data_IF_048114645050
#
_entry.id   IF_048114645050
#
_cell.length_a   1.000
_cell.length_b   1.000
_cell.length_c   1.000
_cell.angle_alpha   90.00
_cell.angle_beta   90.00
_cell.angle_gamma   90.00
#
_symmetry.space_group_name_H-M   'P 1'
#
loop_
_entity.id
_entity.type
_entity.pdbx_description
1 polymer ?
#
# COMPACT_ATOMS: atom_id res chain seq x y z
N UNK A 1 -14.64 20.02 -17.70
CA UNK A 1 -15.93 20.39 -16.54
C UNK A 1 -15.20 19.88 -15.18
N UNK A 2 -15.06 20.65 -14.58
CA UNK A 2 -14.02 20.57 -13.45
C UNK A 2 -14.66 20.16 -12.06
N UNK A 3 -13.50 19.03 -11.73
CA UNK A 3 -14.33 17.91 -10.13
C UNK A 3 -12.80 18.71 -9.41
N UNK A 4 -13.53 19.29 -8.56
CA UNK A 4 -12.87 20.05 -7.39
C UNK A 4 -12.32 18.76 -6.11
N UNK A 5 -11.24 18.51 -6.32
CA UNK A 5 -10.17 18.02 -5.09
C UNK A 5 -10.83 18.11 -3.82
N UNK A 6 -11.71 17.62 -2.63
CA UNK A 6 -12.35 18.14 -1.55
C UNK A 6 -11.25 17.64 -0.32
N UNK A 7 -9.89 17.31 -1.00
CA UNK A 7 -8.83 16.52 0.18
C UNK A 7 -8.06 17.98 0.82
N UNK A 8 -8.54 19.25 0.71
CA UNK A 8 -7.87 20.53 0.76
C UNK A 8 -8.37 21.36 2.32
N UNK A 9 -9.54 20.50 2.78
CA UNK A 9 -10.30 21.07 3.99
C UNK A 9 -9.76 20.63 5.47
N UNK A 10 -9.28 19.34 5.79
CA UNK A 10 -9.42 18.89 7.26
C UNK A 10 -8.25 19.53 8.11
N UNK A 11 -6.91 20.36 6.81
CA UNK A 11 -5.89 20.40 8.09
C UNK A 11 -6.01 21.70 8.21
N UNK A 12 -6.97 22.65 7.99
CA UNK A 12 -6.86 24.00 8.41
C UNK A 12 -7.52 24.46 9.73
N UNK A 13 -8.27 23.19 10.45
CA UNK A 13 -8.86 23.58 11.70
C UNK A 13 -7.93 23.15 12.58
N UNK A 14 -7.41 22.02 12.13
CA UNK A 14 -5.68 21.56 13.48
C UNK A 14 -4.70 22.70 13.51
N UNK A 15 -4.42 23.60 12.87
CA UNK A 15 -3.65 24.32 12.82
C UNK A 15 -3.91 25.68 13.64
N UNK A 16 -4.87 25.88 13.46
CA UNK A 16 -5.78 27.59 14.03
C UNK A 16 -6.20 26.59 15.13
N UNK A 17 -6.83 25.57 15.79
CA UNK A 17 -6.76 24.80 17.38
C UNK A 17 -5.76 25.13 17.87
N UNK A 18 -4.54 24.35 17.35
CA UNK A 18 -3.20 24.57 18.48
C UNK A 18 -2.44 26.90 18.68
N UNK A 19 -2.57 27.35 17.25
CA UNK A 19 -2.05 28.56 17.34
C UNK A 19 -3.41 29.30 18.76
N UNK A 20 -4.08 28.74 18.54
CA UNK A 20 -5.56 30.16 19.55
C UNK A 20 -5.13 29.20 20.87
N UNK A 21 -4.80 28.14 21.02
CA UNK A 21 -4.60 27.53 22.58
C UNK A 21 -3.33 28.22 22.98
N UNK A 22 -2.43 28.05 22.19
CA UNK A 22 -1.25 28.72 23.09
C UNK A 22 -1.12 30.27 23.66
N UNK A 23 -1.65 30.83 22.19
CA UNK A 23 -1.81 32.51 22.77
C UNK A 23 -2.80 32.26 23.92
N UNK A 24 -3.89 31.11 23.93
CA UNK A 24 -4.67 31.85 25.34
C UNK A 24 -4.24 31.33 26.63
N UNK A 25 -3.05 30.13 26.59
CA UNK A 25 -2.46 29.96 27.92
C UNK A 25 -1.50 30.77 28.33
N UNK A 26 -1.28 31.81 26.68
CA UNK A 26 0.09 32.68 27.50
C UNK A 26 -0.63 33.73 28.04
N UNK A 27 -2.02 34.51 27.60
CA UNK A 27 -2.81 35.28 28.29
C UNK A 27 -3.46 34.97 29.74
N UNK A 28 -3.70 33.60 29.90
CA UNK A 28 -4.10 33.30 30.85
C UNK A 28 -3.38 33.18 31.98
N UNK A 29 -2.05 32.64 32.09
CA UNK A 29 -1.16 33.17 32.71
C UNK A 29 -0.42 34.17 33.14
N UNK A 30 -0.94 34.91 32.36
CA UNK A 30 -0.46 36.74 32.88
C UNK A 30 -1.40 37.30 33.56
N UNK A 31 -2.85 36.55 33.45
CA UNK A 31 -3.80 37.40 34.41
C UNK A 31 -3.78 36.81 35.74
N UNK A 32 -3.48 35.23 35.69
CA UNK A 32 -3.41 34.75 36.43
C UNK A 32 -2.36 34.86 37.87
N UNK A 33 -1.23 35.40 37.19
CA UNK A 33 -0.11 36.46 38.12
C UNK A 33 -0.49 37.37 38.81
N UNK A 34 -1.38 38.52 38.00
CA UNK A 34 -2.09 39.52 38.58
C UNK A 34 -2.95 38.65 39.34
N UNK A 35 -4.07 37.82 39.34
CA UNK A 35 -4.99 37.64 40.06
C UNK A 35 -4.27 37.48 41.85
N UNK A 36 -3.57 36.60 41.43
CA UNK A 36 -2.50 36.12 43.12
C UNK A 36 -2.01 37.14 43.70
N UNK A 37 -1.36 38.19 42.55
CA UNK A 37 -1.02 39.58 43.55
C UNK A 37 -1.63 40.43 43.88
N UNK A 38 -2.70 40.39 43.24
CA UNK A 38 -4.22 41.08 43.69
C UNK A 38 -5.03 40.58 45.30
N UNK A 39 -5.07 39.18 45.38
CA UNK A 39 -5.52 38.27 46.51
C UNK A 39 -4.17 38.45 47.57
N UNK A 40 -3.12 38.75 47.22
CA UNK A 40 -2.09 38.74 48.36
C UNK A 40 -1.87 40.26 48.91
N UNK A 41 -2.05 40.98 48.05
CA UNK A 41 -2.09 42.27 49.15
C UNK A 41 -3.44 42.84 49.33
N UNK A 42 -4.65 42.20 49.09
CA UNK A 42 -5.66 42.15 50.21
C UNK A 42 -5.57 41.72 51.22
N UNK A 43 -5.18 40.08 51.43
CA UNK A 43 -4.62 39.61 52.87
C UNK A 43 -4.09 40.20 53.49
N UNK A 44 -2.66 40.83 53.11
CA UNK A 44 -1.88 41.44 53.52
C UNK A 44 -2.90 43.30 54.06
N UNK A 45 -3.31 43.77 52.80
CA UNK A 45 -4.06 44.52 54.15
C UNK A 45 -5.28 44.51 55.02
N UNK A 46 -5.89 43.31 55.03
CA UNK A 46 -6.54 43.07 55.67
C UNK A 46 -5.83 42.43 57.19
N UNK A 47 -4.33 41.83 57.01
CA UNK A 47 -3.48 42.13 58.21
C UNK A 47 -3.18 43.13 58.91
N UNK A 48 -2.81 44.26 58.15
CA UNK A 48 -2.61 45.45 58.61
C UNK A 48 -3.56 46.24 59.08
N UNK A 49 -4.42 45.74 58.72
CA UNK A 49 -5.96 46.71 59.49
C UNK A 49 -6.32 45.82 60.50
N UNK A 50 -6.09 44.47 60.60
CA UNK A 50 -6.67 43.87 61.98
C UNK A 50 -5.47 44.21 63.24
N UNK A 51 -4.64 44.22 62.54
CA UNK A 51 -3.15 44.89 63.57
C UNK A 51 -3.02 45.74 64.11
N UNK A 52 -3.35 46.98 63.39
CA UNK A 52 -3.88 48.32 64.19
C UNK A 52 -5.09 48.52 65.00
N UNK A 53 -6.25 47.73 64.40
CA UNK A 53 -7.11 47.62 65.38
C UNK A 53 -7.00 47.22 66.67
N UNK A 54 -6.14 46.29 66.60
CA UNK A 54 -5.73 45.85 68.09
C UNK A 54 -4.97 46.24 68.96
N UNK A 55 -3.88 47.17 67.92
CA UNK A 55 -2.80 47.86 69.14
C UNK A 55 -3.94 49.19 69.86
N UNK A 56 -4.50 49.19 68.71
CA UNK A 56 -5.33 50.72 69.31
C UNK A 56 -6.65 50.33 70.92
N UNK A 57 -7.01 48.96 70.32
CA UNK A 57 -7.51 48.40 71.69
C UNK A 57 -7.03 48.20 72.77
N UNK A 58 -5.67 47.43 72.56
CA UNK A 58 -5.01 47.31 73.42
C UNK A 58 -4.29 48.47 74.41
N UNK A 59 -3.94 49.32 73.42
CA UNK A 59 -3.68 51.01 74.31
C UNK A 59 -4.63 51.61 74.94
N UNK A 60 -6.34 51.29 74.33
CA UNK A 60 -7.36 52.03 75.58
C UNK A 60 -7.88 51.10 76.47
N UNK A 61 -7.94 49.99 76.60
CA UNK A 61 -8.43 48.93 77.97
C UNK A 61 -7.36 48.33 78.58
N UNK A 62 -6.33 47.80 78.61
CA UNK A 62 -5.38 47.21 79.71
C UNK A 62 -5.53 46.10 80.02
N UNK A 63 -6.16 45.58 78.80
CA UNK A 63 -7.46 44.54 79.29
C UNK A 63 -6.32 43.03 78.39
N UNK A 64 -5.83 42.09 79.68
CA UNK A 64 -5.55 40.84 78.73
C UNK A 64 -6.07 39.87 77.94
N UNK A 65 -7.53 40.32 78.04
CA UNK A 65 -8.39 39.80 77.40
C UNK A 65 -8.54 40.19 76.00
N UNK A 66 -8.44 41.46 75.05
CA UNK A 66 -8.09 41.81 74.00
C UNK A 66 -6.47 41.05 73.53
N UNK A 67 -5.88 41.24 73.99
CA UNK A 67 -4.26 40.46 73.61
C UNK A 67 -4.80 38.91 73.12
N UNK A 68 -5.60 38.37 74.07
CA UNK A 68 -5.91 36.81 74.05
C UNK A 68 -6.66 36.80 72.21
N UNK A 69 -7.57 37.67 72.45
CA UNK A 69 -8.65 37.63 71.13
C UNK A 69 -8.12 38.19 69.57
N UNK A 70 -6.84 39.13 70.15
CA UNK A 70 -5.83 39.54 69.08
C UNK A 70 -4.73 38.21 68.50
N UNK A 71 -4.51 37.64 69.20
CA UNK A 71 -3.62 36.57 69.16
C UNK A 71 -4.58 35.08 67.99
N UNK A 72 -5.38 35.30 68.84
CA UNK A 72 -6.62 34.55 68.37
C UNK A 72 -6.62 34.53 66.72
N UNK A 73 -7.55 35.57 66.70
CA UNK A 73 -7.78 36.30 65.48
C UNK A 73 -6.01 36.52 64.34
N UNK A 74 -5.34 36.20 64.83
CA UNK A 74 -4.03 36.61 63.75
C UNK A 74 -3.64 34.98 63.31
N UNK A 75 -3.60 34.16 64.25
CA UNK A 75 -3.23 32.50 64.12
C UNK A 75 -4.81 31.81 63.36
N UNK A 76 -6.30 32.67 63.21
CA UNK A 76 -7.26 32.03 62.77
C UNK A 76 -7.05 32.58 60.63
N UNK A 77 -6.29 33.87 60.70
CA UNK A 77 -6.12 34.27 59.54
C UNK A 77 -4.55 33.45 58.91
N UNK A 78 -3.94 33.53 59.90
CA UNK A 78 -3.14 32.93 59.11
C UNK A 78 -2.96 31.40 58.63
N UNK A 79 -3.94 30.73 59.73
CA UNK A 79 -4.22 29.49 59.06
C UNK A 79 -5.38 29.24 57.92
N UNK A 80 -6.04 30.26 58.12
CA UNK A 80 -7.21 29.92 56.55
C UNK A 80 -6.21 30.88 55.38
N UNK A 81 -5.11 31.61 55.34
CA UNK A 81 -4.16 31.87 54.31
C UNK A 81 -3.43 30.96 54.38
N UNK A 82 -2.82 29.88 54.81
CA UNK A 82 -2.07 28.94 55.02
C UNK A 82 -2.86 27.73 53.72
N UNK A 83 -4.39 27.03 53.93
CA UNK A 83 -5.14 26.70 53.53
C UNK A 83 -5.64 26.99 52.24
N UNK A 84 -5.52 28.30 52.15
CA UNK A 84 -5.39 28.92 50.98
C UNK A 84 -4.63 29.29 50.16
N UNK A 85 -3.88 29.20 50.21
CA UNK A 85 -2.50 28.76 49.81
C UNK A 85 -2.31 27.35 49.17
N UNK A 86 -2.34 26.15 50.36
CA UNK A 86 -2.35 25.05 49.82
C UNK A 86 -3.41 24.43 48.40
N UNK A 87 -4.58 24.98 48.84
CA UNK A 87 -5.20 24.88 48.12
C UNK A 87 -5.13 25.42 46.64
N UNK A 88 -4.77 26.58 46.43
CA UNK A 88 -3.99 27.08 45.03
C UNK A 88 -2.89 26.09 44.82
N UNK A 89 -2.15 25.62 45.29
CA UNK A 89 -0.91 25.32 45.35
C UNK A 89 -0.99 23.68 44.51
N UNK A 90 -2.36 22.70 45.30
CA UNK A 90 -2.99 21.70 44.57
C UNK A 90 -4.00 21.95 43.56
N UNK A 91 -4.23 22.81 43.25
CA UNK A 91 -5.06 23.11 42.07
C UNK A 91 -3.98 23.52 40.59
N UNK A 92 -2.95 23.89 40.89
CA UNK A 92 -1.88 24.47 40.04
C UNK A 92 -1.28 23.09 39.74
N UNK A 93 -0.80 22.37 40.78
CA UNK A 93 -0.35 20.55 39.94
C UNK A 93 -1.14 19.84 40.00
N UNK A 94 -2.86 20.22 40.29
CA UNK A 94 -3.56 19.15 39.17
C UNK A 94 -3.54 19.83 37.73
N UNK A 95 -3.73 21.09 37.50
CA UNK A 95 -3.60 21.70 35.92
C UNK A 95 -2.66 20.73 35.26
N UNK A 96 -1.19 21.66 35.93
CA UNK A 96 -0.04 20.90 35.25
C UNK A 96 -0.29 19.28 34.71
N UNK A 97 -0.06 18.33 35.82
CA UNK A 97 -0.81 17.16 35.82
C UNK A 97 -1.52 17.05 34.41
N UNK A 98 -2.98 17.34 34.88
CA UNK A 98 -3.91 17.56 32.66
C UNK A 98 -3.17 17.95 31.89
N UNK A 99 -2.29 18.55 31.35
CA UNK A 99 -1.65 19.07 30.85
C UNK A 99 -0.62 18.16 30.07
N UNK A 100 -0.13 17.71 30.97
CA UNK A 100 0.84 16.73 31.05
C UNK A 100 0.44 15.11 30.43
N UNK A 101 -0.79 14.87 30.98
CA UNK A 101 -1.07 13.58 31.00
C UNK A 101 -1.97 14.02 29.49
N UNK A 102 -2.43 14.76 29.10
CA UNK A 102 -3.31 14.88 27.38
C UNK A 102 -1.87 15.52 26.68
N UNK A 103 -0.87 16.21 26.84
CA UNK A 103 0.25 15.83 25.99
C UNK A 103 0.67 14.38 26.02
N UNK A 104 0.88 13.35 26.87
CA UNK A 104 1.35 12.52 26.52
C UNK A 104 0.33 12.13 26.20
N UNK A 105 -0.53 11.57 25.91
CA UNK A 105 -2.13 11.21 25.30
C UNK A 105 -1.65 10.94 23.90
N UNK A 106 -1.60 12.16 23.16
CA UNK A 106 -1.62 12.75 22.01
C UNK A 106 -0.21 12.12 21.28
N UNK A 107 1.08 12.26 22.39
CA UNK A 107 2.15 11.82 22.34
C UNK A 107 1.92 10.12 21.16
N UNK A 108 1.49 9.70 22.72
CA UNK A 108 0.63 8.14 22.09
C UNK A 108 0.26 8.00 21.01
N UNK A 109 -0.92 8.68 20.87
CA UNK A 109 -1.76 8.19 19.75
C UNK A 109 -0.88 8.50 18.40
N UNK A 110 -0.32 9.82 18.79
CA UNK A 110 0.83 9.81 17.32
C UNK A 110 1.68 8.85 16.93
N UNK A 111 2.29 8.23 18.01
CA UNK A 111 3.42 7.02 17.63
C UNK A 111 2.68 6.29 17.52
N UNK A 112 1.52 5.80 17.22
CA UNK A 112 0.84 4.68 17.16
C UNK A 112 0.66 4.51 15.49
N UNK A 113 0.64 6.23 14.65
CA UNK A 113 0.04 6.00 13.29
C UNK A 113 0.97 5.07 12.42
N UNK A 114 0.65 4.65 11.34
CA UNK A 114 1.81 4.37 10.49
C UNK A 114 2.16 5.31 9.39
N UNK A 115 1.98 6.36 9.67
CA UNK A 115 2.54 7.50 8.88
C UNK A 115 3.42 8.35 9.64
N UNK A 116 4.93 8.33 9.14
CA UNK A 116 5.70 8.71 9.82
C UNK A 116 5.31 10.44 10.08
N UNK A 117 5.86 10.79 11.45
CA UNK A 117 5.22 12.02 11.96
C UNK A 117 6.78 12.63 12.59
N UNK A 118 7.24 13.43 12.01
CA UNK A 118 7.99 14.60 12.44
C UNK A 118 7.92 15.93 13.10
N UNK A 119 8.21 16.09 13.97
CA UNK A 119 8.41 17.46 14.76
C UNK A 119 9.21 17.88 15.04
N UNK A 120 9.47 19.40 14.19
CA UNK A 120 10.68 19.98 14.08
C UNK A 120 10.71 21.80 15.15
N UNK A 121 11.00 22.24 15.68
CA UNK A 121 11.51 23.34 16.01
C UNK A 121 12.30 24.15 15.53
N UNK A 122 12.58 25.49 16.09
CA UNK A 122 13.39 26.56 15.85
C UNK A 122 14.83 25.87 15.23
N UNK A 123 15.22 26.38 14.20
CA UNK A 123 16.50 26.25 13.44
C UNK A 123 16.82 24.69 12.89
N UNK A 124 15.16 23.90 12.64
CA UNK A 124 15.05 22.73 11.90
C UNK A 124 16.14 21.66 13.04
N UNK A 125 15.70 21.70 14.25
CA UNK A 125 15.95 21.01 15.29
C UNK A 125 15.03 20.29 15.43
N UNK A 126 15.39 18.44 15.73
CA UNK A 126 13.98 17.15 16.11
C UNK A 126 13.58 17.14 17.74
N UNK A 127 12.47 17.95 17.25
CA UNK A 127 12.21 17.62 18.93
C UNK A 127 11.17 16.56 19.44
N UNK A 128 10.30 16.27 18.25
CA UNK A 128 9.75 14.48 17.83
C UNK A 128 10.05 14.21 17.26
N UNK A 129 9.56 12.73 17.26
CA UNK A 129 9.77 11.82 15.52
C UNK A 129 8.51 10.29 16.32
N UNK A 130 8.33 9.65 15.57
CA UNK A 130 7.15 8.53 15.90
C UNK A 130 8.59 7.49 15.05
N UNK A 131 7.85 6.56 15.24
CA UNK A 131 8.75 4.94 14.90
C UNK A 131 8.75 4.84 13.94
N UNK A 132 7.59 5.22 12.42
CA UNK A 132 7.69 5.22 10.90
C UNK A 132 8.37 6.12 10.46
N UNK A 133 8.53 7.40 10.68
CA UNK A 133 9.45 8.61 10.41
C UNK A 133 10.72 8.04 10.72
N UNK A 134 11.50 7.30 12.31
CA UNK A 134 12.77 7.09 12.18
C UNK A 134 13.00 6.13 11.51
N UNK A 135 12.12 5.34 11.46
CA UNK A 135 12.33 4.20 9.82
C UNK A 135 12.32 4.61 8.43
N UNK A 136 11.42 6.31 7.78
CA UNK A 136 11.79 6.52 6.83
C UNK A 136 13.09 7.59 6.63
N UNK A 137 13.43 8.35 7.80
CA UNK A 137 14.36 8.97 7.50
C UNK A 137 16.08 8.24 7.94
N UNK A 138 16.03 6.78 8.60
CA UNK A 138 16.82 6.63 9.09
C UNK A 138 17.35 7.00 10.30
N UNK A 139 16.57 7.75 11.39
CA UNK A 139 16.67 8.39 12.24
C UNK A 139 16.81 7.84 13.54
N UNK A 140 17.80 7.67 14.65
CA UNK A 140 17.52 6.98 15.60
C UNK A 140 17.36 8.07 16.61
N UNK A 141 17.15 7.35 17.78
CA UNK A 141 16.69 8.28 18.93
C UNK A 141 17.75 9.03 19.73
N UNK A 142 18.69 8.94 19.69
CA UNK A 142 19.59 9.79 19.56
C UNK A 142 19.86 11.42 18.73
N UNK A 143 18.73 10.98 17.86
CA UNK A 143 18.71 12.24 17.17
C UNK A 143 17.96 13.59 17.21
N UNK A 144 17.16 13.00 18.59
CA UNK A 144 16.38 14.24 19.15
C UNK A 144 17.33 15.13 19.69
N UNK A 145 17.42 16.24 19.38
CA UNK A 145 17.94 17.83 19.88
C UNK A 145 18.90 17.69 18.24
N UNK A 146 19.44 16.84 17.78
CA UNK A 146 20.30 17.55 16.32
C UNK A 146 19.72 17.92 14.90
N UNK A 147 20.00 18.59 14.81
CA UNK A 147 19.66 18.92 12.86
C UNK A 147 19.01 17.98 12.40
N UNK A 148 17.77 18.08 11.70
CA UNK A 148 17.02 17.23 10.81
C UNK A 148 17.81 16.80 9.59
N UNK A 149 18.62 18.37 9.42
CA UNK A 149 19.34 18.03 8.02
C UNK A 149 21.05 17.08 8.31
N UNK A 150 21.03 17.03 9.26
CA UNK A 150 22.46 16.31 9.50
C UNK A 150 21.89 14.26 8.87
N UNK A 151 20.44 14.29 9.27
CA UNK A 151 20.11 13.39 8.78
C UNK A 151 19.26 12.94 7.27
N UNK A 152 19.02 14.04 6.57
CA UNK A 152 18.56 14.11 5.07
C UNK A 152 19.57 13.87 4.31
N UNK A 153 20.16 12.97 3.66
CA UNK A 153 21.00 13.24 2.57
C UNK A 153 20.55 13.68 1.13
N UNK A 154 19.40 13.68 0.65
CA UNK A 154 18.65 13.74 -0.20
C UNK A 154 18.03 16.00 -0.61
N UNK A 155 19.78 15.92 -1.15
CA UNK A 155 19.84 17.42 -1.98
C UNK A 155 18.31 18.45 -1.93
N UNK A 156 17.71 17.62 -2.78
CA UNK A 156 16.45 17.99 -3.64
C UNK A 156 15.59 18.11 -2.68
N UNK A 157 14.98 17.19 -1.76
CA UNK A 157 14.17 17.47 -0.39
C UNK A 157 14.61 18.30 0.33
N UNK A 158 16.01 18.38 0.38
CA UNK A 158 16.46 19.58 1.24
C UNK A 158 16.36 21.10 0.69
N UNK A 159 16.51 21.60 -0.53
CA UNK A 159 16.06 22.37 -1.13
C UNK A 159 14.68 23.23 -1.13
N UNK A 160 13.82 21.57 -0.95
CA UNK A 160 12.55 21.90 -1.10
C UNK A 160 11.73 22.27 0.13
N UNK A 161 12.37 21.68 1.07
CA UNK A 161 12.04 22.11 2.78
C UNK A 161 12.55 23.70 2.66
N UNK A 162 13.79 24.15 2.26
CA UNK A 162 14.17 25.51 2.60
C UNK A 162 13.30 26.63 2.01
N UNK A 163 12.63 25.87 0.47
CA UNK A 163 11.83 27.19 -0.44
C UNK A 163 10.90 27.17 0.50
N UNK A 164 10.38 26.39 1.48
CA UNK A 164 9.14 26.96 2.21
C UNK A 164 7.60 26.84 1.37
N UNK A 165 8.02 26.03 0.51
CA UNK A 165 6.35 25.76 -0.40
C UNK A 165 6.02 24.65 -0.28
N UNK A 166 4.82 24.58 0.26
CA UNK A 166 4.70 23.22 0.97
C UNK A 166 3.34 23.10 0.28
N UNK A 167 2.90 23.63 -0.76
CA UNK A 167 1.55 23.52 -1.67
C UNK A 167 1.40 22.48 -2.51
N UNK A 168 2.66 21.70 -2.63
CA UNK A 168 2.81 20.14 -3.42
C UNK A 168 3.28 19.16 -2.39
N UNK A 169 2.74 18.15 -2.61
CA UNK A 169 3.71 16.92 -1.16
C UNK A 169 4.99 16.70 -2.27
N UNK A 170 5.98 16.68 -1.71
CA UNK A 170 6.82 16.06 -2.15
C UNK A 170 7.21 14.11 -2.02
N UNK A 171 7.46 14.01 -3.38
CA UNK A 171 7.90 12.14 -3.45
C UNK A 171 9.37 12.38 -2.92
N UNK A 172 9.31 11.20 -2.02
CA UNK A 172 10.89 10.74 -1.55
C UNK A 172 11.07 9.29 -1.57
N UNK A 173 12.07 8.64 -1.73
CA UNK A 173 12.65 7.27 -2.11
C UNK A 173 13.36 7.39 -0.87
N UNK A 174 13.22 6.12 0.67
CA UNK A 174 13.99 6.23 1.34
C UNK A 174 15.33 5.32 1.06
N UNK A 175 15.70 5.03 2.00
CA UNK A 175 17.26 4.00 2.17
C UNK A 175 16.90 2.06 2.11
N UNK A 176 15.56 2.01 2.30
CA UNK A 176 14.73 1.01 1.63
C UNK A 176 14.20 0.75 0.38
N UNK A 177 14.53 2.10 -0.30
CA UNK A 177 13.66 1.80 -1.54
C UNK A 177 12.17 1.92 -1.63
N UNK A 178 11.56 2.24 0.14
CA UNK A 178 10.11 2.73 -0.35
C UNK A 178 10.03 4.35 -0.93
N UNK A 179 8.64 4.28 -1.55
CA UNK A 179 8.18 5.68 -1.96
C UNK A 179 7.38 6.04 -1.08
N UNK A 180 8.30 7.62 -0.29
CA UNK A 180 6.99 8.08 0.34
C UNK A 180 6.78 9.55 0.20
N UNK A 181 5.17 9.13 0.14
CA UNK A 181 5.07 10.90 -0.09
C UNK A 181 5.09 11.89 1.81
N UNK A 182 6.03 13.07 1.38
CA UNK A 182 6.01 14.14 2.27
C UNK A 182 5.28 15.40 2.24
N UNK A 183 4.04 15.51 3.05
CA UNK A 183 3.37 16.79 3.32
C UNK A 183 4.32 17.71 4.86
N UNK A 184 4.20 18.51 4.64
CA UNK A 184 4.55 19.66 5.65
C UNK A 184 3.52 20.40 6.28
N UNK A 185 3.36 20.73 7.66
CA UNK A 185 2.66 21.38 7.75
C UNK A 185 3.13 22.37 9.13
N UNK A 186 3.25 23.90 8.41
CA UNK A 186 3.59 24.61 9.70
C UNK A 186 2.42 24.93 10.28
N UNK A 187 1.99 24.64 11.78
CA UNK A 187 1.19 25.39 12.79
C UNK A 187 1.12 26.61 13.22
N UNK A 188 2.90 27.28 13.52
CA UNK A 188 3.27 28.33 14.03
C UNK A 188 4.52 28.79 13.56
N UNK A 189 5.01 29.76 13.47
CA UNK A 189 6.14 30.52 13.22
C UNK A 189 7.70 29.84 13.60
N UNK A 190 7.56 28.93 15.05
CA UNK A 190 8.30 28.37 15.45
C UNK A 190 8.36 26.61 15.07
N UNK A 191 7.43 26.16 14.84
CA UNK A 191 6.97 24.53 14.85
C UNK A 191 6.63 24.27 13.73
N UNK A 192 7.48 22.88 12.96
CA UNK A 192 6.93 22.78 11.61
C UNK A 192 6.77 20.97 11.78
N UNK A 193 5.40 20.77 11.10
CA UNK A 193 5.32 19.04 11.30
C UNK A 193 5.36 18.84 10.03
N UNK A 194 6.12 17.50 9.82
CA UNK A 194 6.79 16.58 8.46
C UNK A 194 5.92 15.25 9.00
N UNK A 195 5.37 15.17 7.44
CA UNK A 195 4.20 13.82 7.87
C UNK A 195 4.92 13.26 6.58
N UNK A 196 4.87 11.85 6.31
CA UNK A 196 5.27 11.00 5.68
C UNK A 196 4.60 10.29 5.13
N UNK A 197 4.39 9.90 4.48
CA UNK A 197 3.20 8.37 3.77
C UNK A 197 3.93 7.33 3.18
N UNK A 198 4.09 6.35 3.31
CA UNK A 198 4.19 4.70 2.34
C UNK A 198 3.52 4.66 1.49
N UNK A 199 3.82 4.94 0.30
CA UNK A 199 2.98 4.86 -0.75
C UNK A 199 3.32 4.15 -1.52
N UNK A 200 4.59 3.09 -1.33
CA UNK A 200 5.03 2.29 -2.36
C UNK A 200 3.75 0.92 -3.18
N UNK A 201 3.05 0.72 -2.24
CA UNK A 201 2.48 -0.12 -2.86
C UNK A 201 1.23 0.14 -3.83
N UNK A 202 0.81 1.64 -3.33
CA UNK A 202 -0.01 2.11 -4.38
C UNK A 202 0.11 2.60 -5.58
N UNK A 203 1.63 3.13 -5.61
CA UNK A 203 1.92 3.61 -6.39
C UNK A 203 2.54 2.53 -7.32
N UNK A 204 3.27 0.85 -6.87
CA UNK A 204 3.27 -0.36 -7.51
C UNK A 204 1.79 -0.21 -8.60
N UNK A 205 0.75 -0.40 -7.86
CA UNK A 205 -0.26 -0.40 -8.41
C UNK A 205 -0.90 0.18 -9.29
N UNK A 206 -0.42 1.22 -9.33
CA UNK A 206 -1.20 2.18 -10.64
C UNK A 206 0.17 2.14 -11.31
N UNK A 207 1.24 1.95 -11.58
CA UNK A 207 2.11 1.58 -12.37
C UNK A 207 1.74 0.49 -12.88
N UNK A 208 1.94 -0.80 -12.25
CA UNK A 208 1.26 -1.86 -12.87
C UNK A 208 -0.06 -1.66 -14.13
N UNK A 209 -1.25 -0.85 -14.03
CA UNK A 209 -2.32 -0.59 -13.94
C UNK A 209 -2.07 0.46 -15.57
N UNK A 210 -0.56 1.74 -15.30
CA UNK A 210 -0.69 1.96 -16.96
C UNK A 210 0.35 1.04 -17.51
N UNK A 211 1.01 0.73 -17.02
CA UNK A 211 1.81 -0.61 -18.13
C UNK A 211 0.67 -1.20 -18.47
N UNK A 212 -0.24 -2.11 -17.75
CA UNK A 212 -1.25 -2.69 -18.47
C UNK A 212 -1.81 -1.58 -19.46
N UNK A 213 -2.83 -0.60 -19.42
CA UNK A 213 -3.29 -0.14 -20.82
C UNK A 213 -2.07 0.45 -21.67
N UNK A 214 -0.63 0.35 -21.39
CA UNK A 214 0.12 0.79 -22.45
C UNK A 214 0.06 -0.14 -23.26
N UNK A 215 0.57 -1.70 -22.53
CA UNK A 215 1.10 -2.79 -23.35
C UNK A 215 -0.28 -3.48 -24.11
N UNK A 216 -1.41 -3.33 -23.57
CA UNK A 216 -2.90 -3.50 -24.28
C UNK A 216 -2.95 -3.22 -25.75
N UNK A 217 -2.89 -1.36 -25.70
CA UNK A 217 -2.57 -0.59 -26.24
C UNK A 217 -1.47 -0.74 -27.75
N UNK A 218 -0.64 -1.30 -27.29
CA UNK A 218 0.73 -1.44 -27.95
C UNK A 218 0.08 -3.10 -28.84
N UNK A 219 -0.50 -4.06 -28.14
CA UNK A 219 -0.50 -5.61 -28.73
C UNK A 219 -1.96 -5.83 -29.52
N UNK A 220 -2.54 -4.68 -29.33
CA UNK A 220 -3.85 -4.56 -30.36
C UNK A 220 -3.41 -3.65 -31.70
N UNK A 221 -2.19 -2.62 -31.61
CA UNK A 221 -2.30 -1.42 -32.49
C UNK A 221 -1.60 -2.47 -33.60
N UNK A 222 -0.53 -3.27 -33.20
CA UNK A 222 0.51 -4.17 -33.97
C UNK A 222 -0.45 -4.82 -35.26
N UNK A 223 -1.21 -5.71 -34.78
CA UNK A 223 -2.27 -6.45 -35.75
C UNK A 223 -3.02 -5.83 -36.78
N UNK A 224 -3.45 -4.75 -35.84
CA UNK A 224 -4.66 -3.86 -36.62
C UNK A 224 -3.79 -2.67 -37.71
N UNK A 225 -2.55 -2.40 -37.65
CA UNK A 225 -1.85 -1.69 -38.36
C UNK A 225 -0.86 -3.44 -40.11
N UNK A 226 -0.70 -4.32 -39.55
CA UNK A 226 -0.95 -5.09 -41.04
C UNK A 226 -2.30 -5.55 -41.34
N UNK A 227 -3.69 -5.58 -40.59
CA UNK A 227 -4.39 -6.09 -41.38
C UNK A 227 -5.13 -4.50 -42.15
N UNK A 228 -4.66 -3.39 -41.53
CA UNK A 228 -4.88 -1.93 -42.06
C UNK A 228 -4.07 -1.77 -43.64
N UNK A 229 -2.89 -2.40 -43.26
CA UNK A 229 -1.68 -2.28 -44.35
C UNK A 229 -2.01 -3.14 -45.84
N UNK A 230 -2.72 -4.41 -45.67
CA UNK A 230 -3.07 -5.60 -46.64
C UNK A 230 -4.03 -4.92 -47.19
N UNK A 231 -5.04 -4.19 -46.23
CA UNK A 231 -6.60 -3.93 -47.21
C UNK A 231 -6.09 -2.21 -47.81
N UNK A 232 -5.19 -1.88 -47.55
CA UNK A 232 -5.33 -0.85 -48.09
C UNK A 232 -4.25 -1.04 -49.49
N UNK A 233 -3.02 -2.14 -49.61
CA UNK A 233 -2.51 -2.28 -50.39
C UNK A 233 -3.62 -2.93 -51.89
N UNK A 234 -4.73 -4.14 -51.08
CA UNK A 234 -5.63 -4.43 -51.94
C UNK A 234 -6.51 -2.86 -52.55
N UNK A 235 -6.80 -1.68 -51.93
CA UNK A 235 -7.47 -1.08 -52.65
C UNK A 235 -6.74 -0.38 -53.85
N UNK A 236 -5.55 0.21 -53.76
CA UNK A 236 -4.25 0.14 -54.48
C UNK A 236 -3.97 -0.47 -55.33
N UNK A 237 -3.68 -1.26 -54.99
CA UNK A 237 -3.32 -2.67 -56.43
C UNK A 237 -3.92 -2.88 -57.16
N UNK A 238 -4.17 -2.35 -58.40
CA UNK A 238 -5.42 -2.79 -59.46
C UNK A 238 -5.13 -3.74 -59.80
N UNK A 239 -3.93 -5.07 -59.93
CA UNK A 239 -3.53 -6.15 -60.07
C UNK A 239 -2.66 -7.41 -59.30
N UNK A 240 -3.04 -7.18 -57.75
CA UNK A 240 -2.56 -8.33 -56.88
C UNK A 240 -2.68 -9.86 -57.82
N UNK A 241 -2.11 -10.30 -57.99
CA UNK A 241 -1.90 -12.52 -58.44
C UNK A 241 -2.65 -12.78 -57.18
N UNK A 242 -3.66 -13.71 -57.68
CA UNK A 242 -4.62 -14.27 -56.77
C UNK A 242 -3.99 -15.01 -55.56
N UNK A 243 -2.91 -15.70 -55.65
CA UNK A 243 -1.97 -16.36 -54.50
C UNK A 243 -1.82 -15.23 -53.88
N UNK A 244 -1.32 -14.40 -54.00
CA UNK A 244 -0.82 -13.36 -52.83
C UNK A 244 -2.01 -12.53 -52.28
N UNK A 245 -3.21 -12.84 -53.19
CA UNK A 245 -4.42 -12.44 -52.27
C UNK A 245 -5.01 -12.88 -51.42
N UNK A 246 -5.07 -14.30 -51.48
CA UNK A 246 -4.73 -15.22 -50.36
C UNK A 246 -3.97 -15.75 -49.85
N UNK A 247 -2.74 -15.59 -49.52
CA UNK A 247 -1.88 -15.14 -48.59
C UNK A 247 -1.93 -14.12 -47.40
N UNK A 248 -2.31 -12.93 -48.26
CA UNK A 248 -3.10 -11.43 -47.11
C UNK A 248 -4.03 -11.54 -46.47
N UNK A 249 -4.96 -12.59 -46.65
CA UNK A 249 -5.87 -12.77 -46.51
C UNK A 249 -6.06 -13.78 -45.10
N UNK A 250 -4.94 -14.63 -45.50
CA UNK A 250 -4.49 -15.69 -44.46
C UNK A 250 -4.11 -14.79 -43.75
N UNK A 251 -2.93 -14.12 -43.54
CA UNK A 251 -2.55 -13.30 -42.57
C UNK A 251 -3.21 -12.65 -42.08
N UNK A 252 -4.26 -11.61 -42.73
CA UNK A 252 -5.17 -10.92 -41.75
C UNK A 252 -6.06 -12.04 -40.41
N UNK A 253 -6.81 -13.16 -41.27
CA UNK A 253 -7.01 -14.00 -40.41
C UNK A 253 -6.39 -14.62 -39.06
N UNK A 254 -5.16 -14.78 -39.34
CA UNK A 254 -4.25 -14.68 -38.68
C UNK A 254 -4.35 -13.35 -37.01
N UNK A 255 -3.84 -12.40 -37.94
CA UNK A 255 -3.99 -11.23 -37.02
C UNK A 255 -5.22 -11.29 -36.15
N UNK A 256 -6.56 -11.55 -36.85
CA UNK A 256 -7.55 -11.12 -36.46
C UNK A 256 -7.97 -12.21 -35.27
N UNK A 257 -7.57 -13.72 -35.27
CA UNK A 257 -7.64 -14.11 -34.39
C UNK A 257 -6.53 -13.82 -33.51
N UNK A 258 -5.75 -13.12 -33.43
CA UNK A 258 -4.75 -13.29 -32.09
C UNK A 258 -5.46 -12.30 -31.53
N UNK A 259 -6.03 -10.79 -32.21
CA UNK A 259 -6.52 -9.99 -31.30
C UNK A 259 -7.54 -10.58 -30.78
N UNK A 260 -8.80 -11.42 -31.42
CA UNK A 260 -9.47 -12.03 -30.48
C UNK A 260 -9.07 -12.87 -29.18
N UNK A 261 -8.31 -13.62 -29.40
CA UNK A 261 -7.54 -13.87 -28.09
C UNK A 261 -6.93 -13.28 -27.22
N UNK A 262 -6.80 -12.54 -27.05
CA UNK A 262 -6.13 -11.33 -26.49
C UNK A 262 -7.14 -10.96 -26.02
N UNK A 263 -8.03 -10.16 -26.56
CA UNK A 263 -9.36 -10.11 -25.68
C UNK A 263 -10.26 -10.64 -24.84
N UNK A 264 -10.32 -12.01 -25.06
CA UNK A 264 -10.80 -13.18 -24.07
C UNK A 264 -9.72 -13.14 -23.12
N UNK A 265 -9.03 -13.53 -23.73
CA UNK A 265 -7.77 -13.49 -21.90
C UNK A 265 -7.80 -12.28 -21.04
N UNK A 266 -7.81 -10.86 -21.94
CA UNK A 266 -8.42 -9.85 -20.95
C UNK A 266 -9.35 -9.65 -20.30
N UNK A 267 -10.38 -10.20 -21.10
CA UNK A 267 -11.94 -10.55 -20.35
C UNK A 267 -11.76 -11.48 -19.00
N UNK A 268 -11.09 -12.53 -19.26
CA UNK A 268 -10.93 -13.85 -17.95
C UNK A 268 -10.18 -13.31 -17.28
N UNK A 269 -8.98 -12.45 -17.45
CA UNK A 269 -8.46 -11.68 -16.38
C UNK A 269 -9.08 -10.97 -15.34
N UNK A 270 -9.72 -10.08 -16.27
CA UNK A 270 -10.54 -8.78 -15.63
C UNK A 270 -11.72 -9.47 -14.93
N UNK A 271 -12.30 -10.94 -15.47
CA UNK A 271 -13.31 -11.31 -14.42
C UNK A 271 -12.73 -12.21 -12.74
N UNK A 272 -11.68 -12.70 -13.30
CA UNK A 272 -10.83 -13.43 -12.16
C UNK A 272 -10.20 -12.17 -11.08
N UNK A 273 -9.78 -11.38 -11.62
CA UNK A 273 -9.69 -9.86 -10.63
C UNK A 273 -10.76 -9.05 -9.92
N UNK A 274 -12.10 -9.30 -10.53
CA UNK A 274 -12.92 -8.66 -9.69
C UNK A 274 -13.80 -9.81 -8.58
N UNK A 275 -14.05 -10.75 -9.25
CA UNK A 275 -14.69 -11.78 -8.33
C UNK A 275 -13.42 -12.44 -6.97
N UNK A 276 -14.61 -12.35 -5.92
CA UNK A 276 -13.86 -12.86 -4.48
C UNK A 276 -13.22 -13.73 -4.80
N UNK A 277 -12.26 -13.83 -3.90
CA UNK A 277 -11.35 -15.66 -3.57
C UNK A 277 -12.27 -16.71 -3.14
N UNK A 278 -13.29 -16.01 -2.08
CA UNK A 278 -14.51 -17.12 -1.34
C UNK A 278 -15.66 -17.31 -2.46
N UNK A 279 -15.46 -16.69 -4.00
CA UNK A 279 -17.11 -17.04 -4.55
C UNK A 279 -17.37 -17.74 -5.26
N UNK A 280 -17.36 -19.52 -4.75
CA UNK A 280 -17.82 -20.54 -5.31
C UNK A 280 -19.32 -20.89 -5.99
N UNK A 281 -19.58 -19.78 -6.44
CA UNK A 281 -20.81 -19.83 -7.10
C UNK A 281 -21.19 -20.81 -8.36
N UNK A 282 -19.77 -20.67 -9.14
CA UNK A 282 -19.92 -21.48 -10.41
C UNK A 282 -18.72 -22.69 -10.14
N UNK A 283 -18.86 -23.22 -8.99
CA UNK A 283 -17.69 -24.30 -8.54
C UNK A 283 -18.56 -25.42 -8.95
N UNK A 284 -18.13 -26.05 -9.94
CA UNK A 284 -19.18 -27.96 -9.91
C UNK A 284 -17.66 -28.74 -9.85
N UNK A 285 -18.31 -30.14 -9.66
CA UNK A 285 -17.20 -31.60 -9.97
C UNK A 285 -16.63 -31.56 -11.49
N UNK A 286 -15.51 -31.30 -11.67
CA UNK A 286 -14.75 -31.15 -12.75
C UNK A 286 -14.42 -32.91 -12.71
N UNK A 287 -14.74 -33.72 -13.79
CA UNK A 287 -13.91 -34.88 -14.28
C UNK A 287 -12.82 -34.76 -15.18
N UNK A 288 -11.56 -34.30 -14.37
CA UNK A 288 -10.62 -33.80 -14.58
C UNK A 288 -9.70 -34.37 -15.94
N UNK A 289 -9.90 -35.83 -15.74
CA UNK A 289 -9.42 -36.45 -17.03
C UNK A 289 -10.51 -36.44 -18.64
N UNK A 290 -11.23 -36.19 -18.48
CA UNK A 290 -12.35 -35.96 -19.61
C UNK A 290 -11.96 -34.38 -20.16
N UNK A 291 -11.82 -33.87 -19.21
CA UNK A 291 -11.62 -32.14 -19.31
C UNK A 291 -9.69 -31.86 -20.30
N UNK A 292 -8.80 -32.75 -19.30
CA UNK A 292 -7.80 -33.05 -20.01
C UNK A 292 -7.10 -33.34 -21.28
N UNK A 293 -8.47 -34.54 -22.15
CA UNK A 293 -8.49 -35.40 -22.91
C UNK A 293 -8.99 -33.84 -24.26
N UNK A 294 -10.15 -33.24 -23.69
CA UNK A 294 -10.33 -32.09 -24.73
C UNK A 294 -8.76 -31.26 -24.68
N UNK A 295 -8.57 -30.51 -23.89
CA UNK A 295 -7.14 -29.82 -23.82
C UNK A 295 -5.73 -29.95 -24.73
N UNK A 296 -5.65 -31.64 -24.45
CA UNK A 296 -4.41 -32.27 -25.27
C UNK A 296 -5.04 -32.22 -26.95
N UNK A 297 -6.18 -32.95 -26.99
CA UNK A 297 -6.52 -32.76 -28.38
C UNK A 297 -6.39 -31.25 -28.78
N UNK A 298 -6.79 -30.57 -28.24
CA UNK A 298 -6.20 -29.23 -28.92
C UNK A 298 -5.05 -28.19 -29.33
N UNK A 299 -4.20 -28.84 -27.78
CA UNK A 299 -3.00 -28.70 -28.56
C UNK A 299 -2.04 -29.53 -29.62
N UNK A 300 -2.64 -30.96 -29.40
CA UNK A 300 -2.15 -31.75 -30.86
C UNK A 300 -2.46 -31.18 -31.93
N UNK A 301 -3.60 -30.52 -32.14
CA UNK A 301 -4.05 -29.65 -33.13
C UNK A 301 -3.10 -28.45 -33.67
N UNK A 302 -3.05 -27.79 -32.44
CA UNK A 302 -2.15 -26.84 -32.24
C UNK A 302 -0.82 -27.26 -32.96
N UNK A 303 -0.37 -28.05 -32.45
CA UNK A 303 0.93 -28.63 -32.66
C UNK A 303 1.42 -29.11 -34.35
N UNK A 304 -0.12 -29.25 -35.21
CA UNK A 304 0.44 -29.78 -36.12
C UNK A 304 1.52 -31.34 -36.75
N UNK A 305 1.38 -31.76 -35.55
CA UNK A 305 1.89 -33.16 -35.77
C UNK A 305 3.60 -33.18 -35.20
N UNK A 306 3.80 -31.19 -35.36
CA UNK A 306 4.92 -30.77 -34.75
C UNK A 306 5.99 -31.91 -33.58
N UNK A 307 5.03 -32.29 -32.30
CA UNK A 307 5.53 -32.73 -31.18
C UNK A 307 4.72 -33.94 -30.46
N UNK A 308 5.12 -34.68 -30.16
CA UNK A 308 4.83 -35.95 -29.17
C UNK A 308 4.27 -35.76 -28.17
N UNK A 309 2.88 -35.78 -27.66
CA UNK A 309 2.26 -35.30 -26.97
C UNK A 309 0.95 -36.37 -26.19
N UNK A 310 1.94 -36.92 -25.50
CA UNK A 310 1.21 -37.60 -24.15
C UNK A 310 0.28 -37.07 -22.87
N UNK A 311 -0.86 -38.08 -22.46
CA UNK A 311 -1.22 -37.57 -21.22
C UNK A 311 -1.48 -39.19 -20.94
N UNK A 312 -0.79 -38.31 -19.43
CA UNK A 312 -1.38 -39.62 -18.49
C UNK A 312 -2.18 -38.86 -17.34
N UNK A 313 -3.49 -39.44 -16.76
CA UNK A 313 -4.04 -38.93 -15.52
C UNK A 313 -4.45 -40.13 -14.53
N UNK A 314 -5.18 -39.56 -13.90
CA UNK A 314 -5.20 -40.88 -12.11
C UNK A 314 -7.03 -39.87 -11.98
N UNK A 315 -7.69 -41.07 -11.77
CA UNK A 315 -9.04 -40.91 -12.10
C UNK A 315 -9.69 -40.26 -10.97
N UNK A 316 -9.29 -38.66 -10.93
CA UNK A 316 -9.72 -37.82 -9.44
C UNK A 316 -10.48 -36.38 -10.31
N UNK A 317 -11.28 -36.01 -9.46
CA UNK A 317 -12.20 -35.18 -10.04
C UNK A 317 -11.82 -33.49 -8.58
N UNK A 318 -11.75 -31.98 -9.86
CA UNK A 318 -11.34 -31.05 -8.59
C UNK A 318 -13.22 -30.47 -8.67
N UNK A 319 -13.06 -29.66 -8.28
CA UNK A 319 -14.03 -29.11 -7.39
C UNK A 319 -13.24 -27.22 -7.76
N UNK A 320 -14.23 -27.06 -8.93
CA UNK A 320 -13.89 -25.72 -9.35
C UNK A 320 -14.47 -24.64 -10.78
N UNK A 321 -14.54 -23.67 -11.29
CA UNK A 321 -14.85 -23.31 -12.64
C UNK A 321 -13.87 -24.06 -13.77
N UNK A 322 -15.37 -24.88 -14.22
CA UNK A 322 -14.41 -25.60 -15.42
C UNK A 322 -14.07 -24.92 -16.57
N UNK A 323 -14.51 -23.92 -17.06
CA UNK A 323 -14.01 -23.36 -17.85
C UNK A 323 -12.31 -22.31 -17.60
N UNK A 324 -12.36 -21.66 -16.21
CA UNK A 324 -11.25 -21.33 -15.42
C UNK A 324 -10.13 -22.46 -15.39
N UNK A 325 -10.35 -23.77 -15.20
CA UNK A 325 -9.67 -24.52 -15.48
C UNK A 325 -9.23 -24.93 -16.47
N UNK A 326 -9.84 -24.42 -17.21
CA UNK A 326 -9.57 -25.30 -18.63
C UNK A 326 -8.47 -24.17 -19.82
N UNK A 327 -8.83 -22.70 -19.24
CA UNK A 327 -8.53 -22.16 -20.08
C UNK A 327 -7.03 -22.39 -18.83
N UNK A 328 -6.77 -22.45 -18.07
CA UNK A 328 -5.44 -22.30 -17.01
C UNK A 328 -4.28 -23.76 -17.93
N UNK A 329 -5.28 -24.85 -18.06
CA UNK A 329 -4.53 -26.10 -18.74
C UNK A 329 -4.25 -25.52 -19.75
N UNK A 330 -4.57 -25.13 -20.87
CA UNK A 330 -4.78 -24.61 -22.08
C UNK A 330 -3.12 -23.55 -22.40
N UNK A 331 -3.73 -22.75 -21.24
CA UNK A 331 -2.51 -21.47 -21.68
C UNK A 331 -1.19 -22.58 -21.10
N UNK A 332 -0.90 -23.16 -20.56
CA UNK A 332 0.04 -24.24 -19.86
C UNK A 332 0.50 -25.40 -21.25
N UNK A 333 -0.45 -25.63 -22.03
CA UNK A 333 -0.46 -26.85 -22.98
C UNK A 333 0.06 -25.89 -24.22
N UNK A 334 -0.54 -24.83 -24.72
CA UNK A 334 -0.40 -24.04 -25.68
C UNK A 334 1.47 -23.45 -25.76
N UNK A 335 1.76 -23.00 -24.19
CA UNK A 335 2.98 -22.28 -23.44
C UNK A 335 3.76 -23.62 -24.27
N UNK A 336 3.88 -24.65 -23.72
CA UNK A 336 4.73 -26.07 -24.41
C UNK A 336 4.64 -26.48 -25.64
N UNK A 337 4.02 -26.13 -26.20
CA UNK A 337 3.72 -26.43 -27.98
C UNK A 337 4.74 -24.97 -28.60
N UNK A 338 4.48 -24.09 -28.11
CA UNK A 338 5.11 -23.10 -28.30
C UNK A 338 6.63 -22.60 -28.24
N UNK A 339 7.39 -23.15 -26.74
CA UNK A 339 8.50 -22.86 -26.88
C UNK A 339 9.34 -24.53 -26.99
N UNK A 340 8.52 -25.71 -27.42
CA UNK A 340 9.50 -26.94 -27.71
C UNK A 340 9.37 -26.56 -29.40
N UNK A 341 10.72 -26.66 -29.65
CA UNK A 341 11.31 -27.09 -31.12
C UNK A 341 10.53 -28.67 -31.62
N UNK A 342 10.36 -28.79 -33.14
CA UNK A 342 10.10 -29.52 -33.74
C UNK A 342 10.61 -30.90 -33.56
N UNK A 343 9.75 -31.58 -33.54
CA UNK A 343 10.12 -32.88 -32.46
C UNK A 343 10.46 -33.63 -31.50
N UNK A 344 10.16 -32.60 -30.41
CA UNK A 344 10.14 -32.43 -29.09
C UNK A 344 8.67 -32.93 -28.35
N UNK A 345 9.32 -33.18 -27.14
CA UNK A 345 7.93 -33.72 -26.53
C UNK A 345 7.28 -33.03 -25.52
N UNK A 346 6.22 -33.16 -25.35
CA UNK A 346 5.47 -33.01 -23.87
C UNK A 346 4.41 -33.63 -23.34
N UNK A 347 4.92 -33.18 -22.39
CA UNK A 347 3.90 -35.02 -21.08
C UNK A 347 3.05 -33.71 -20.06
N UNK A 348 1.94 -34.59 -20.69
CA UNK A 348 0.81 -33.78 -19.77
C UNK A 348 0.20 -35.01 -18.48
N UNK A 349 0.30 -34.51 -17.36
CA UNK A 349 -0.05 -35.49 -16.29
C UNK A 349 -1.25 -34.89 -15.37
N UNK A 350 -2.01 -35.53 -14.74
CA UNK A 350 -2.84 -35.05 -13.54
C UNK A 350 -3.26 -36.41 -12.14
N UNK A 351 -2.26 -35.79 -11.43
CA UNK A 351 -1.95 -37.28 -10.42
C UNK A 351 -1.88 -36.60 -8.80
N UNK A 352 -2.16 -37.60 -7.92
CA UNK A 352 -2.21 -37.39 -6.67
C UNK A 352 -0.87 -36.45 -6.08
N UNK A 353 -1.17 -35.56 -5.46
CA UNK A 353 0.41 -35.25 -4.74
C UNK A 353 0.43 -34.38 -3.68
N UNK A 354 0.79 -34.99 -3.00
CA UNK A 354 0.46 -34.59 -1.13
C UNK A 354 -0.79 -35.23 -0.71
N UNK A 355 -1.08 -34.33 -0.03
CA UNK A 355 -2.40 -34.14 0.54
C UNK A 355 -3.84 -33.22 -0.50
N UNK A 356 -3.67 -33.14 -1.98
CA UNK A 356 -4.15 -32.90 -3.10
C UNK A 356 -3.99 -33.36 -4.44
N UNK A 357 -3.65 -32.33 -5.03
CA UNK A 357 -3.58 -32.76 -6.75
C UNK A 357 -3.03 -32.29 -7.95
N UNK A 358 -2.49 -32.92 -8.81
CA UNK A 358 -1.36 -31.83 -9.43
C UNK A 358 -1.32 -31.86 -11.02
N UNK A 359 -1.96 -31.15 -11.65
CA UNK A 359 -1.46 -31.12 -13.04
C UNK A 359 0.18 -30.18 -13.56
N UNK A 360 0.75 -31.12 -14.15
CA UNK A 360 1.71 -31.29 -14.86
C UNK A 360 2.23 -30.81 -16.24
N UNK A 361 2.65 -29.99 -16.74
CA UNK A 361 2.89 -29.66 -18.28
C UNK A 361 4.12 -30.33 -18.37
N UNK A 362 5.23 -30.88 -18.55
CA UNK A 362 6.38 -30.66 -19.00
C UNK A 362 6.60 -30.75 -20.51
N UNK A 363 7.94 -30.03 -20.97
CA UNK A 363 8.18 -29.55 -22.29
C UNK A 363 9.96 -30.24 -22.44
N UNK A 364 10.41 -30.20 -23.28
CA UNK A 364 11.70 -30.68 -23.58
C UNK A 364 11.81 -29.02 -24.79
N UNK A 365 11.60 -28.30 -24.07
CA UNK A 365 11.79 -27.15 -24.86
C UNK A 365 12.85 -26.22 -24.62
N UNK A 366 13.53 -25.41 -25.18
CA UNK A 366 14.41 -23.82 -24.68
C UNK A 366 14.35 -24.23 -23.43
N UNK A 367 14.13 -24.33 -22.43
CA UNK A 367 13.80 -23.82 -21.16
C UNK A 367 13.78 -22.16 -20.87
N UNK A 368 14.61 -22.23 -19.39
CA UNK A 368 14.12 -20.71 -18.96
C UNK A 368 15.47 -20.76 -17.94
N UNK A 369 16.02 -19.20 -18.24
CA UNK A 369 16.96 -19.00 -17.09
C UNK A 369 16.17 -18.61 -15.93
N UNK A 370 16.86 -18.49 -14.62
CA UNK A 370 16.45 -18.63 -13.36
C UNK A 370 15.88 -17.41 -13.13
N UNK A 371 16.85 -16.17 -13.56
CA UNK A 371 16.33 -15.01 -13.17
C UNK A 371 15.04 -14.17 -14.03
N UNK A 372 14.42 -14.84 -14.54
CA UNK A 372 12.81 -14.63 -15.02
C UNK A 372 11.44 -15.38 -14.76
N UNK A 373 12.00 -16.66 -13.95
CA UNK A 373 11.05 -17.85 -13.46
C UNK A 373 10.22 -16.66 -12.31
N UNK A 374 10.76 -15.84 -11.75
CA UNK A 374 9.89 -14.98 -10.35
C UNK A 374 9.13 -13.89 -11.60
N UNK A 375 9.46 -13.53 -12.37
CA UNK A 375 8.73 -12.80 -13.13
C UNK A 375 7.51 -13.57 -14.53
N UNK A 376 7.79 -14.23 -14.37
CA UNK A 376 7.12 -15.23 -15.63
C UNK A 376 5.49 -14.80 -15.53
N UNK A 377 4.68 -14.64 -14.30
CA UNK A 377 3.30 -14.42 -14.09
C UNK A 377 2.69 -13.31 -13.91
N UNK A 378 3.85 -12.20 -14.45
CA UNK A 378 3.91 -10.72 -14.65
C UNK A 378 2.95 -10.84 -15.80
N UNK A 379 2.06 -9.86 -15.58
CA UNK A 379 1.10 -9.33 -17.34
C UNK A 379 2.32 -8.78 -18.44
N UNK A 380 1.99 -9.45 -19.67
CA UNK A 380 2.82 -9.03 -20.39
C UNK A 380 4.38 -9.53 -20.50
N UNK A 381 4.86 -10.17 -19.64
CA UNK A 381 6.23 -10.31 -19.37
C UNK A 381 6.42 -11.80 -20.10
N UNK A 382 7.15 -11.40 -21.39
CA UNK A 382 8.33 -12.42 -21.82
C UNK A 382 9.80 -11.72 -21.99
N UNK A 383 10.37 -13.21 -22.21
CA UNK A 383 12.03 -13.54 -21.84
C UNK A 383 12.16 -12.68 -22.90
N UNK A 384 11.51 -12.89 -23.95
CA UNK A 384 12.30 -12.52 -25.74
C UNK A 384 11.45 -11.87 -26.13
N UNK A 385 11.36 -9.88 -26.20
CA UNK A 385 10.95 -9.03 -27.24
C UNK A 385 10.63 -9.61 -28.72
N UNK A 386 11.81 -10.14 -28.94
CA UNK A 386 12.16 -9.90 -30.76
C UNK A 386 11.66 -11.23 -31.19
N UNK A 387 12.24 -12.16 -30.77
CA UNK A 387 11.95 -13.48 -31.06
C UNK A 387 10.35 -14.35 -31.19
N UNK A 388 9.58 -13.52 -29.92
CA UNK A 388 8.39 -14.01 -29.71
C UNK A 388 6.99 -12.91 -30.49
N UNK A 389 7.54 -12.38 -31.00
CA UNK A 389 6.39 -11.57 -32.20
C UNK A 389 6.04 -12.96 -33.20
N UNK A 390 6.88 -13.49 -33.74
CA UNK A 390 6.88 -14.72 -34.91
C UNK A 390 6.03 -15.71 -34.15
N UNK A 391 5.77 -15.97 -32.69
CA UNK A 391 5.25 -17.22 -31.81
C UNK A 391 3.70 -16.53 -31.63
N UNK A 392 3.71 -15.80 -31.49
CA UNK A 392 2.11 -15.29 -31.25
C UNK A 392 1.89 -15.01 -29.87
N UNK A 393 2.49 -15.23 -28.81
CA UNK A 393 2.27 -14.80 -27.23
C UNK A 393 1.95 -13.63 -26.79
N UNK A 394 0.55 -13.47 -26.18
CA UNK A 394 -0.25 -12.61 -25.43
C UNK A 394 0.81 -12.19 -24.11
N UNK A 395 1.62 -13.24 -23.74
CA UNK A 395 2.58 -12.95 -22.13
C UNK A 395 1.17 -12.52 -21.34
N UNK A 396 -0.07 -12.84 -21.14
CA UNK A 396 -0.87 -13.21 -19.92
C UNK A 396 -1.26 -14.66 -19.73
N UNK A 397 -0.73 -15.53 -20.54
CA UNK A 397 -1.72 -16.99 -20.37
C UNK A 397 -1.24 -17.10 -18.75
N UNK A 398 0.23 -17.12 -17.98
CA UNK A 398 0.87 -17.48 -17.01
C UNK A 398 0.26 -16.45 -15.58
N UNK A 399 -0.43 -15.18 -15.90
CA UNK A 399 -0.96 -14.57 -15.16
C UNK A 399 -1.96 -15.15 -14.95
N UNK A 400 -3.04 -15.31 -16.33
CA UNK A 400 -4.10 -16.10 -16.22
C UNK A 400 -4.28 -17.38 -14.67
N UNK A 401 -3.55 -18.05 -15.59
CA UNK A 401 -2.74 -19.41 -14.07
C UNK A 401 -2.43 -19.19 -13.28
N UNK A 402 -2.37 -17.84 -12.74
CA UNK A 402 -1.60 -17.71 -11.45
C UNK A 402 -3.12 -17.19 -10.82
N UNK A 403 -4.02 -16.48 -11.35
CA UNK A 403 -5.21 -15.87 -10.71
C UNK A 403 -6.02 -17.29 -10.99
N UNK A 404 -6.19 -18.36 -11.65
CA UNK A 404 -7.09 -19.14 -11.42
C UNK A 404 -6.58 -20.26 -10.48
N UNK A 405 -4.98 -20.44 -10.33
CA UNK A 405 -4.63 -20.84 -8.84
C UNK A 405 -4.58 -20.48 -7.65
N UNK A 406 -4.40 -19.24 -7.46
CA UNK A 406 -5.14 -18.10 -6.51
C UNK A 406 -6.81 -18.21 -5.68
N UNK A 407 -7.59 -18.33 -6.83
CA UNK A 407 -9.20 -18.68 -6.57
C UNK A 407 -9.42 -20.01 -6.19
N UNK A 408 -9.14 -20.88 -5.98
CA UNK A 408 -8.82 -22.38 -5.93
C UNK A 408 -7.29 -22.61 -4.62
N UNK A 409 -7.25 -21.61 -3.94
CA UNK A 409 -6.02 -22.24 -2.97
C UNK A 409 -5.40 -22.66 -3.52
N UNK A 410 -4.59 -22.71 -4.84
CA UNK A 410 -3.43 -23.30 -5.47
C UNK A 410 -2.01 -22.81 -5.42
N UNK A 411 -1.39 -23.66 -6.06
CA UNK A 411 0.14 -22.70 -6.10
C UNK A 411 0.88 -23.02 -7.83
N UNK A 412 1.27 -22.41 -8.43
CA UNK A 412 2.04 -22.80 -9.41
C UNK A 412 3.33 -22.61 -8.96
N UNK A 413 3.89 -24.04 -9.90
CA UNK A 413 5.33 -24.81 -9.35
C UNK A 413 6.33 -24.89 -10.62
N UNK A 414 7.22 -23.97 -10.56
CA UNK A 414 8.05 -23.62 -12.07
C UNK A 414 9.29 -24.27 -11.76
N UNK A 415 9.82 -25.65 -12.97
CA UNK A 415 10.78 -25.94 -12.62
C UNK A 415 11.43 -25.68 -14.18
N UNK A 416 12.72 -25.36 -14.57
CA UNK A 416 13.20 -25.06 -15.94
C UNK A 416 14.62 -24.82 -16.04
N UNK A 417 15.40 -25.53 -16.88
CA UNK A 417 16.94 -25.65 -17.58
C UNK A 417 16.83 -25.12 -18.60
N UNK A 418 17.52 -23.99 -18.73
CA UNK A 418 17.91 -23.50 -20.16
C UNK A 418 18.70 -25.05 -20.95
N UNK A 419 17.35 -25.26 -22.38
CA UNK A 419 18.47 -26.49 -23.14
C UNK A 419 17.93 -27.36 -22.98
N UNK A 420 17.26 -27.46 -21.90
CA UNK A 420 16.49 -29.22 -21.21
C UNK A 420 15.07 -29.12 -21.33
N UNK A 421 14.41 -27.64 -21.23
CA UNK A 421 12.97 -28.15 -20.96
C UNK A 421 12.78 -26.91 -19.88
N UNK A 422 11.18 -27.40 -19.66
CA UNK A 422 10.44 -26.34 -18.77
C UNK A 422 9.52 -27.92 -17.97
N UNK A 423 8.96 -28.23 -16.71
CA UNK A 423 8.03 -28.62 -16.18
C UNK A 423 7.01 -27.08 -15.40
N UNK A 424 5.43 -26.94 -15.97
CA UNK A 424 5.11 -26.30 -15.24
C UNK A 424 3.65 -26.87 -14.29
N UNK A 425 3.57 -26.76 -13.00
CA UNK A 425 2.87 -27.84 -12.04
C UNK A 425 1.99 -26.90 -11.36
N UNK A 426 0.82 -26.73 -11.99
CA UNK A 426 -0.27 -26.78 -10.62
C UNK A 426 -1.38 -27.16 -9.84
N UNK A 427 -0.85 -26.77 -8.83
CA UNK A 427 -0.76 -27.68 -7.05
C UNK A 427 -2.13 -27.25 -6.84
N UNK A 428 -3.36 -28.47 -6.62
CA UNK A 428 -4.13 -27.92 -5.55
C UNK A 428 -4.72 -28.64 -4.72
N UNK A 429 -5.25 -27.55 -3.36
CA UNK A 429 -5.47 -28.68 -2.48
C UNK A 429 -6.18 -29.49 -2.05
N UNK A 430 -6.28 -30.24 -1.06
CA UNK A 430 -7.39 -31.36 -0.81
C UNK A 430 -9.08 -30.84 -0.52
N UNK A 431 -8.90 -29.91 -0.16
CA UNK A 431 -10.08 -29.21 -0.02
C UNK A 431 -11.08 -28.79 -1.48
N UNK A 432 -10.02 -28.75 -2.73
CA UNK A 432 -10.61 -29.18 -3.83
C UNK A 432 -11.01 -30.55 -4.80
N UNK A 433 -10.49 -31.37 -4.17
CA UNK A 433 -10.42 -32.61 -4.50
C UNK A 433 -12.26 -33.24 -4.45
N UNK A 434 -12.57 -33.62 -5.26
CA UNK A 434 -13.81 -34.31 -4.60
C UNK A 434 -13.64 -36.04 -4.66
N UNK A 435 -13.71 -36.51 -4.02
CA UNK A 435 -13.84 -37.85 -3.18
C UNK A 435 -15.22 -38.25 -2.85
N UNK A 436 -15.39 -39.44 -3.77
CA UNK A 436 -16.85 -40.46 -4.02
C UNK A 436 -16.67 -41.11 -2.69
N UNK A 437 -15.71 -41.09 -1.13
CA UNK A 437 -15.91 -41.58 -0.22
C UNK A 437 -16.85 -41.25 0.85
N UNK A 438 -17.57 -41.23 0.61
CA UNK A 438 -19.00 -41.32 1.86
C UNK A 438 -20.28 -41.30 2.06
#
# INVERSE_FOLDING_TARGET
MTGRDDAGDVFPTLADGLSAQAAVNTEKKVRRGERLRRRGIVLAAAFLFISIVAVFLNARFESNAVTIVWAGSVMLIFLLAARLWQSLLKEDEKKDKRIRDRDQRYRQTLALLPEGVTILGENWRLEWVNKSAMEHFGLRPESIGASFFDAVTDEDFRRWLLARNYSRHYALQDNAGRELEVAVVAPDLRHMMIVTHDVTERRRVDDMRRDFVANVSHELRTPLTVISGFLNMEVDAGKIPPEMLERHRQLMLEQATRMRSLLDDLLLLSSLENKDESDDADAEVIAMPKLLEDVVREGKALSLGRHHITLETEDISLIGDADEIRSAAMNLVSNAVRYTPDGGTIAVSWKRSGMGAALSVKDTGIGIEAKHIPRLTERFYRVDKGRSRDTGGTGLGLAIVKHVLRRNGGELRIESTPGKGSTFTMVFPESRIFSEDF
#
